data_IF_523672421708
#
_entry.id   IF_523672421708
#
_cell.length_a   1.000
_cell.length_b   1.000
_cell.length_c   1.000
_cell.angle_alpha   90.00
_cell.angle_beta   90.00
_cell.angle_gamma   90.00
#
_symmetry.space_group_name_H-M   'P 1'
#
loop_
_entity.id
_entity.type
_entity.pdbx_description
1 polymer ?
#
# COMPACT_ATOMS: atom_id res chain seq x y z
N UNK A 1 -17.06 -12.58 -15.26
CA UNK A 1 -17.77 -13.25 -14.29
C UNK A 1 -17.48 -14.26 -14.20
N UNK A 2 -17.10 -15.09 -12.74
CA UNK A 2 -16.53 -16.44 -13.00
C UNK A 2 -17.45 -16.51 -13.10
N UNK A 3 -17.57 -18.54 -13.62
CA UNK A 3 -18.64 -19.32 -14.10
C UNK A 3 -19.47 -20.13 -12.88
N UNK A 4 -20.46 -20.39 -12.59
CA UNK A 4 -20.92 -20.72 -11.63
C UNK A 4 -20.61 -22.26 -11.58
N UNK A 5 -20.68 -22.75 -12.40
CA UNK A 5 -19.64 -24.40 -12.49
C UNK A 5 -18.45 -24.34 -11.16
N UNK A 6 -18.04 -23.17 -10.93
CA UNK A 6 -16.84 -23.48 -10.38
C UNK A 6 -16.46 -23.50 -8.58
N UNK A 7 -18.61 -23.73 -7.98
CA UNK A 7 -18.80 -23.38 -7.24
C UNK A 7 -19.79 -24.79 -6.97
N UNK A 8 -20.10 -25.36 -7.66
CA UNK A 8 -20.99 -26.62 -7.91
C UNK A 8 -19.74 -27.40 -7.09
N UNK A 9 -20.36 -28.22 -6.01
CA UNK A 9 -19.83 -29.45 -5.35
C UNK A 9 -19.17 -30.02 -6.44
N UNK A 10 -17.87 -30.10 -6.89
CA UNK A 10 -17.04 -31.30 -7.10
C UNK A 10 -16.98 -31.84 -6.31
N UNK A 11 -17.44 -33.41 -6.88
CA UNK A 11 -16.95 -34.88 -5.66
C UNK A 11 -15.40 -35.17 -5.85
N UNK A 12 -14.68 -34.36 -6.83
CA UNK A 12 -13.29 -34.37 -7.15
C UNK A 12 -12.61 -33.23 -6.78
N UNK A 13 -11.87 -32.63 -5.98
CA UNK A 13 -10.82 -31.96 -5.58
C UNK A 13 -10.82 -30.77 -6.59
N UNK A 14 -11.04 -29.88 -7.15
CA UNK A 14 -10.56 -28.88 -8.34
C UNK A 14 -8.74 -29.46 -8.22
N UNK A 15 -8.77 -29.74 -9.37
CA UNK A 15 -7.38 -29.74 -10.24
C UNK A 15 -6.35 -29.34 -9.32
N UNK A 16 -5.13 -29.12 -8.65
CA UNK A 16 -4.62 -28.58 -7.69
C UNK A 16 -3.62 -27.41 -8.67
N UNK A 17 -4.49 -26.54 -8.26
CA UNK A 17 -3.89 -25.06 -8.65
C UNK A 17 -2.14 -25.77 -8.48
N UNK A 18 -1.56 -24.98 -9.85
CA UNK A 18 0.05 -26.03 -9.48
C UNK A 18 0.63 -25.04 -8.83
N UNK A 19 1.33 -25.77 -7.24
CA UNK A 19 2.03 -24.67 -6.76
C UNK A 19 3.00 -24.33 -6.79
N UNK A 20 2.79 -22.69 -6.92
CA UNK A 20 3.41 -21.23 -7.46
C UNK A 20 5.01 -21.70 -6.61
N UNK A 21 5.92 -21.85 -6.61
CA UNK A 21 7.13 -22.00 -6.09
C UNK A 21 7.41 -20.73 -5.79
N UNK A 22 6.80 -19.83 -4.51
CA UNK A 22 6.92 -18.24 -4.09
C UNK A 22 8.27 -17.97 -3.96
N UNK A 23 9.45 -19.06 -3.65
CA UNK A 23 10.62 -18.62 -3.18
C UNK A 23 11.69 -18.36 -5.12
N UNK A 24 11.04 -18.76 -6.37
CA UNK A 24 11.47 -18.17 -7.37
C UNK A 24 11.04 -16.62 -7.75
N UNK A 25 10.08 -16.10 -6.77
CA UNK A 25 9.45 -15.12 -7.09
C UNK A 25 10.46 -13.63 -7.21
N UNK A 26 10.96 -12.69 -7.98
CA UNK A 26 11.53 -12.00 -7.83
C UNK A 26 11.44 -10.64 -6.79
N UNK A 27 9.91 -10.66 -6.31
CA UNK A 27 9.77 -9.24 -5.20
C UNK A 27 9.53 -10.42 -4.15
N UNK A 28 9.71 -11.77 -3.90
CA UNK A 28 10.08 -12.32 -2.24
C UNK A 28 11.16 -12.10 -2.90
N UNK A 29 12.42 -12.72 -3.71
CA UNK A 29 14.03 -12.69 -3.24
C UNK A 29 14.27 -10.88 -2.86
N UNK A 30 13.52 -9.92 -3.33
CA UNK A 30 14.16 -8.46 -2.96
C UNK A 30 14.02 -8.70 -1.81
N UNK A 31 12.91 -9.30 -1.17
CA UNK A 31 12.63 -8.96 0.33
C UNK A 31 12.76 -9.64 1.10
N UNK A 32 13.93 -10.58 0.95
CA UNK A 32 14.35 -11.85 1.37
C UNK A 32 16.23 -10.98 1.76
N UNK A 33 16.56 -10.23 0.48
CA UNK A 33 17.74 -9.34 0.38
C UNK A 33 17.80 -8.33 1.23
N UNK A 34 16.42 -7.74 1.26
CA UNK A 34 16.19 -6.30 1.80
C UNK A 34 16.10 -6.80 3.81
N UNK A 35 15.09 -7.79 3.98
CA UNK A 35 15.25 -8.48 5.24
C UNK A 35 16.78 -9.02 6.11
N UNK A 36 17.77 -9.41 4.93
CA UNK A 36 19.52 -9.61 5.43
C UNK A 36 20.04 -8.59 5.61
N UNK A 37 19.88 -7.57 4.69
CA UNK A 37 20.78 -6.14 4.67
C UNK A 37 19.75 -5.03 5.72
N UNK A 38 19.22 -4.53 5.60
CA UNK A 38 18.10 -3.80 6.43
C UNK A 38 17.14 -4.29 7.37
N UNK A 39 17.03 -5.23 7.54
CA UNK A 39 16.34 -5.55 8.88
C UNK A 39 15.09 -5.59 8.69
N UNK A 40 14.06 -6.38 9.33
CA UNK A 40 12.77 -6.29 9.70
C UNK A 40 11.88 -4.68 9.35
N UNK A 41 10.76 -4.82 9.04
CA UNK A 41 10.02 -4.05 8.39
C UNK A 41 10.72 -2.54 8.20
N UNK A 42 11.60 -2.52 7.25
CA UNK A 42 12.60 -1.58 6.71
C UNK A 42 11.91 -1.34 5.07
N UNK A 43 11.31 -2.34 4.37
CA UNK A 43 11.29 -2.29 2.92
C UNK A 43 9.45 -1.45 2.89
N UNK A 44 9.28 -0.92 1.53
CA UNK A 44 8.17 -0.23 1.23
C UNK A 44 7.70 -0.75 -0.17
N UNK A 45 6.19 -1.38 -0.32
CA UNK A 45 5.78 -1.87 -1.37
C UNK A 45 4.71 -0.27 -1.66
N UNK A 46 4.73 0.27 -3.20
CA UNK A 46 4.19 0.76 -4.10
C UNK A 46 3.43 0.43 -4.77
N UNK A 47 2.05 0.42 -4.32
CA UNK A 47 0.66 0.15 -5.49
C UNK A 47 -0.17 1.15 -5.85
N UNK A 48 -0.70 0.97 -6.95
CA UNK A 48 -1.67 1.96 -7.37
C UNK A 48 -3.15 1.22 -7.30
N UNK A 49 -2.77 -0.18 -7.40
CA UNK A 49 -4.06 -0.81 -7.88
C UNK A 49 -3.89 -1.38 -9.12
N UNK A 50 -4.86 -1.95 -9.45
CA UNK A 50 -4.98 -2.71 -10.86
C UNK A 50 -5.51 -1.63 -12.19
N UNK A 51 -5.91 -0.73 -12.05
CA UNK A 51 -6.56 0.36 -12.93
C UNK A 51 -6.02 1.85 -12.72
N UNK A 52 -5.36 1.93 -11.76
CA UNK A 52 -5.23 3.39 -11.19
C UNK A 52 -3.52 3.96 -11.58
N UNK A 53 -3.34 4.99 -11.70
CA UNK A 53 -2.03 5.72 -11.57
C UNK A 53 -1.96 6.98 -11.86
N UNK A 54 -0.81 7.45 -10.70
CA UNK A 54 -1.07 8.90 -10.71
C UNK A 54 -1.17 9.43 -11.71
N UNK A 55 -1.81 10.61 -12.32
CA UNK A 55 -2.01 11.50 -13.45
C UNK A 55 -0.94 12.81 -13.95
N UNK A 56 -0.47 13.12 -13.06
CA UNK A 56 0.58 14.38 -12.80
C UNK A 56 2.26 13.65 -13.35
N UNK A 57 2.65 13.52 -14.23
CA UNK A 57 3.58 12.62 -14.57
C UNK A 57 4.50 12.98 -14.20
N UNK A 58 5.30 14.22 -13.20
CA UNK A 58 6.22 14.57 -12.56
C UNK A 58 6.26 13.40 -11.18
N UNK A 59 4.75 13.01 -10.58
CA UNK A 59 4.63 12.72 -9.32
C UNK A 59 5.42 11.09 -8.86
N UNK A 60 5.47 10.50 -9.90
CA UNK A 60 6.03 9.79 -9.42
C UNK A 60 7.70 9.34 -9.50
N UNK A 61 8.27 10.14 -10.84
CA UNK A 61 9.99 10.14 -10.59
C UNK A 61 10.22 11.48 -9.34
N UNK A 62 9.20 12.51 -8.81
CA UNK A 62 9.68 12.78 -7.91
C UNK A 62 9.86 11.94 -6.53
N UNK A 63 8.48 11.14 -5.98
CA UNK A 63 8.79 9.67 -5.45
C UNK A 63 10.32 8.73 -5.04
N UNK A 64 10.47 8.65 -6.56
CA UNK A 64 11.91 7.66 -6.60
C UNK A 64 12.85 8.00 -6.90
N UNK A 65 13.34 9.39 -7.37
CA UNK A 65 14.16 10.50 -6.76
C UNK A 65 14.72 10.69 -4.95
N UNK A 66 13.10 10.88 -3.96
CA UNK A 66 13.34 10.81 -2.95
C UNK A 66 13.60 9.24 -2.44
N UNK A 67 12.99 8.43 -2.66
CA UNK A 67 13.81 7.23 -2.07
C UNK A 67 15.15 6.89 -2.50
N UNK A 68 15.63 7.08 -3.96
CA UNK A 68 16.77 6.43 -4.44
C UNK A 68 17.91 7.55 -3.18
N UNK A 69 17.85 8.64 -3.14
CA UNK A 69 18.46 9.82 -2.08
C UNK A 69 18.03 9.13 -0.25
N UNK A 70 17.59 8.46 0.28
CA UNK A 70 17.06 8.36 1.42
C UNK A 70 18.61 7.57 2.21
N UNK A 71 18.47 8.12 3.17
CA UNK A 71 19.53 7.44 4.04
C UNK A 71 19.21 7.49 5.75
N UNK A 72 19.06 6.21 6.37
CA UNK A 72 19.47 4.57 5.44
C UNK A 72 18.43 4.53 4.33
N UNK A 73 19.12 3.88 3.35
CA UNK A 73 18.10 3.42 2.54
C UNK A 73 16.76 2.46 2.86
N UNK A 74 16.05 2.61 1.95
CA UNK A 74 14.26 2.26 1.85
C UNK A 74 14.23 1.57 0.69
N UNK A 75 14.73 0.01 1.03
CA UNK A 75 13.75 -0.69 -0.31
C UNK A 75 12.69 -0.84 -0.62
N UNK A 76 12.69 -0.85 -2.12
CA UNK A 76 10.96 -0.65 -2.25
C UNK A 76 10.98 -1.45 -3.31
N UNK A 77 9.80 -1.58 -4.10
CA UNK A 77 9.28 -2.63 -4.49
C UNK A 77 7.74 -2.00 -5.28
N UNK A 78 7.97 -1.46 -6.45
CA UNK A 78 6.81 -0.28 -7.68
C UNK A 78 6.21 -1.81 -8.03
N UNK A 79 4.96 -1.72 -8.32
CA UNK A 79 3.98 -1.94 -9.26
C UNK A 79 3.70 -1.27 -9.97
N UNK A 80 3.56 -1.29 -11.43
CA UNK A 80 2.90 -0.54 -12.62
C UNK A 80 2.25 -1.67 -13.21
N UNK A 81 0.86 -0.45 -13.49
CA UNK A 81 -0.25 -1.08 -14.36
C UNK A 81 0.21 -1.56 -16.06
N UNK A 82 1.67 -1.43 -16.05
CA UNK A 82 2.13 -1.78 -17.35
C UNK A 82 2.47 -0.31 -17.80
N UNK A 83 4.03 -0.94 -18.60
CA UNK A 83 4.29 0.48 -19.26
C UNK A 83 3.50 1.24 -20.35
N UNK A 84 2.49 1.23 -20.69
CA UNK A 84 1.68 2.35 -21.40
C UNK A 84 1.21 2.78 -20.85
N UNK A 85 0.38 2.56 -19.72
CA UNK A 85 -0.28 2.99 -18.58
C UNK A 85 0.40 3.76 -17.59
N UNK A 86 1.67 3.38 -17.06
CA UNK A 86 2.66 3.90 -16.31
C UNK A 86 3.73 4.32 -16.99
N UNK A 87 3.94 5.38 -17.48
CA UNK A 87 5.13 5.96 -18.30
C UNK A 87 6.03 6.70 -16.93
N UNK A 88 7.43 5.92 -17.27
CA UNK A 88 8.04 5.94 -16.49
C UNK A 88 9.18 6.70 -17.37
N UNK A 89 10.48 7.77 -17.21
CA UNK A 89 11.30 7.57 -17.98
C UNK A 89 12.31 6.01 -17.92
N UNK A 90 12.75 5.76 -19.43
CA UNK A 90 14.35 4.80 -19.22
C UNK A 90 15.01 4.89 -18.47
N UNK A 91 15.68 6.23 -18.53
CA UNK A 91 16.74 6.82 -17.32
C UNK A 91 16.49 6.45 -15.88
N UNK A 92 15.39 6.37 -15.70
CA UNK A 92 15.10 6.65 -14.06
C UNK A 92 14.23 4.79 -13.61
N UNK A 93 14.40 4.39 -14.64
CA UNK A 93 13.92 2.97 -14.53
C UNK A 93 15.48 2.44 -13.91
N UNK A 94 16.61 1.90 -14.99
CA UNK A 94 17.66 1.87 -15.23
C UNK A 94 18.50 2.33 -13.88
N UNK A 95 18.12 3.68 -13.41
CA UNK A 95 18.43 4.49 -11.59
C UNK A 95 18.55 3.55 -10.92
N UNK A 96 16.87 3.19 -11.19
CA UNK A 96 16.34 2.16 -9.77
C UNK A 96 17.49 0.85 -10.26
N UNK A 97 17.23 0.72 -11.13
CA UNK A 97 17.91 -1.22 -11.13
C UNK A 97 19.51 -0.72 -10.95
N UNK A 98 20.13 -0.14 -11.28
CA UNK A 98 21.57 0.64 -10.71
C UNK A 98 21.64 0.36 -9.19
N UNK A 99 21.11 1.06 -8.94
CA UNK A 99 21.00 1.05 -7.55
C UNK A 99 21.12 0.00 -6.46
N UNK A 100 20.07 -0.99 -6.85
CA UNK A 100 20.01 -2.01 -6.10
C UNK A 100 19.03 -1.59 -4.87
N UNK A 101 18.25 -0.46 -4.93
CA UNK A 101 17.76 0.03 -3.83
C UNK A 101 16.14 -0.19 -3.93
N UNK A 102 15.89 -0.28 -5.33
CA UNK A 102 14.18 -0.47 -5.97
C UNK A 102 13.79 -1.29 -6.53
N UNK A 103 12.89 -2.48 -7.18
CA UNK A 103 12.39 -3.53 -8.11
C UNK A 103 11.28 -2.65 -8.70
N UNK A 104 11.31 -2.59 -9.83
CA UNK A 104 9.75 -2.38 -10.27
C UNK A 104 9.13 -3.55 -11.20
N UNK A 105 7.95 -3.42 -11.15
CA UNK A 105 7.30 -4.73 -11.51
C UNK A 105 6.17 -4.36 -12.24
N UNK A 106 5.29 -5.33 -13.25
CA UNK A 106 4.06 -5.18 -13.60
C UNK A 106 3.01 -5.96 -12.85
N UNK A 107 3.31 -6.97 -11.85
CA UNK A 107 2.91 -7.77 -11.21
C UNK A 107 3.76 -8.49 -9.51
N UNK A 108 2.79 -8.57 -8.56
CA UNK A 108 3.80 -8.56 -7.44
C UNK A 108 2.73 -9.91 -6.84
N UNK A 109 3.46 -10.54 -6.04
CA UNK A 109 2.24 -11.81 -5.39
C UNK A 109 1.85 -10.76 -3.68
N UNK A 110 0.83 -10.13 -4.32
CA UNK A 110 0.21 -8.58 -2.78
C UNK A 110 0.61 -9.75 -1.65
N UNK A 111 -0.26 -11.00 -1.82
CA UNK A 111 -0.81 -11.26 -0.21
C UNK A 111 0.62 -11.72 0.59
N UNK A 112 1.72 -12.29 -0.44
CA UNK A 112 2.95 -12.99 0.08
C UNK A 112 3.52 -12.19 0.74
N UNK A 113 4.11 -11.17 -0.32
CA UNK A 113 4.98 -9.65 0.44
C UNK A 113 4.56 -8.89 1.91
N UNK A 114 2.75 -9.39 1.75
CA UNK A 114 2.03 -8.55 2.88
C UNK A 114 2.26 -9.33 4.02
N UNK A 115 2.62 -10.28 4.19
CA UNK A 115 3.02 -11.34 4.86
C UNK A 115 4.87 -11.47 5.42
N UNK A 116 5.07 -10.93 4.63
CA UNK A 116 7.22 -11.22 4.46
C UNK A 116 7.42 -10.12 5.92
N UNK A 117 8.44 -10.85 6.64
CA UNK A 117 8.46 -9.54 7.58
C UNK A 117 9.46 -8.11 7.58
N UNK A 118 10.33 -8.31 6.24
CA UNK A 118 11.09 -6.81 5.44
C UNK A 118 9.88 -5.75 5.35
N UNK A 119 8.75 -6.06 5.05
CA UNK A 119 7.64 -5.27 4.64
C UNK A 119 7.57 -4.33 5.67
N UNK A 120 7.33 -3.19 5.89
CA UNK A 120 7.29 -2.26 6.98
C UNK A 120 5.85 -1.47 6.64
N UNK A 121 5.87 -0.82 5.31
CA UNK A 121 4.82 0.21 4.86
C UNK A 121 4.34 0.06 3.53
N UNK A 122 2.96 0.00 3.25
CA UNK A 122 2.52 0.32 1.59
C UNK A 122 2.14 1.85 1.46
N UNK A 123 2.83 2.07 0.53
CA UNK A 123 2.21 3.05 -0.63
C UNK A 123 1.14 2.71 -1.15
N UNK A 124 0.11 3.33 -1.09
CA UNK A 124 -1.38 3.05 -2.14
C UNK A 124 -2.28 3.90 -1.97
N UNK A 125 -3.06 3.56 -3.13
CA UNK A 125 -4.15 4.61 -3.46
C UNK A 125 -5.37 4.61 -2.64
N UNK A 126 -4.88 3.79 -1.52
CA UNK A 126 -6.56 3.67 -0.57
C UNK A 126 -7.77 3.07 -0.98
N UNK A 127 -7.26 1.78 -2.25
CA UNK A 127 -8.28 1.35 -2.25
C UNK A 127 -8.57 0.13 -1.62
N UNK A 128 -10.13 -0.19 -1.67
CA UNK A 128 -10.87 -0.71 -0.37
C UNK A 128 -9.75 -2.42 0.04
N UNK A 129 -10.19 -3.23 -0.85
CA UNK A 129 -9.00 -4.35 -1.25
C UNK A 129 -7.43 -3.95 -0.60
N UNK A 130 -7.12 -3.32 -0.84
CA UNK A 130 -5.49 -2.91 -0.34
C UNK A 130 -5.39 -2.36 1.35
N UNK A 131 -6.73 -1.91 2.16
CA UNK A 131 -6.71 -1.63 3.01
C UNK A 131 -7.23 -3.10 3.85
N UNK A 132 -8.22 -3.28 3.57
CA UNK A 132 -8.30 -4.58 3.86
C UNK A 132 -6.87 -5.65 4.13
N UNK A 133 -6.60 -5.95 2.91
CA UNK A 133 -5.20 -7.21 2.95
C UNK A 133 -4.13 -6.18 4.01
N UNK A 134 -3.84 -5.16 3.89
CA UNK A 134 -2.87 -4.24 5.00
C UNK A 134 -3.23 -4.56 6.35
N UNK A 135 -4.17 -3.82 6.42
CA UNK A 135 -4.81 -4.12 8.34
C UNK A 135 -4.91 -5.15 8.55
N UNK A 136 -5.43 -6.34 7.97
CA UNK A 136 -5.26 -7.52 8.25
C UNK A 136 -3.89 -8.32 8.69
N UNK A 137 -2.95 -7.64 8.19
CA UNK A 137 -1.74 -7.89 7.84
C UNK A 137 -0.68 -7.27 8.84
N UNK A 138 -1.59 -5.95 9.38
CA UNK A 138 -1.46 -5.07 10.62
C UNK A 138 -0.30 -4.22 10.10
N UNK A 139 -0.21 -4.05 8.59
CA UNK A 139 0.83 -3.04 7.77
C UNK A 139 0.55 -1.48 7.76
N UNK A 140 0.66 -0.56 8.49
CA UNK A 140 0.88 0.65 7.90
C UNK A 140 0.59 1.17 6.86
N UNK A 141 -0.11 1.99 6.02
CA UNK A 141 -0.30 2.68 5.02
C UNK A 141 0.29 4.07 4.52
N UNK A 142 0.35 4.84 3.57
CA UNK A 142 1.08 6.31 2.92
C UNK A 142 -0.20 6.33 1.79
N UNK A 143 -1.30 7.05 1.97
CA UNK A 143 -2.50 7.18 1.31
C UNK A 143 -2.00 8.01 0.17
N UNK A 144 -2.18 7.67 -1.16
CA UNK A 144 -2.09 8.78 -1.96
C UNK A 144 -3.69 8.63 -2.94
N UNK A 145 -4.70 8.96 -2.60
CA UNK A 145 -5.52 8.51 -3.11
C UNK A 145 -5.81 9.18 -4.43
N UNK A 146 -6.96 9.01 -5.44
CA UNK A 146 -6.61 9.37 -6.86
C UNK A 146 -7.85 9.51 -7.00
N UNK A 147 -8.79 8.39 -6.84
CA UNK A 147 -10.59 8.92 -7.45
C UNK A 147 -11.51 7.88 -6.42
N UNK A 148 -12.68 8.29 -6.81
CA UNK A 148 -13.80 7.43 -6.58
C UNK A 148 -13.55 7.70 -4.79
N UNK A 149 -13.98 6.30 -4.33
CA UNK A 149 -14.36 6.38 -2.55
C UNK A 149 -12.71 6.55 -1.86
N UNK A 150 -11.66 6.43 -2.17
CA UNK A 150 -10.04 6.44 -1.84
C UNK A 150 -10.11 7.94 -1.53
N UNK A 151 -10.34 8.80 -1.50
CA UNK A 151 -10.07 9.87 -0.51
C UNK A 151 -10.62 10.09 0.65
N UNK A 152 -12.05 9.65 0.82
CA UNK A 152 -12.84 9.11 1.82
C UNK A 152 -12.22 8.12 3.03
N UNK A 153 -11.40 7.50 2.02
CA UNK A 153 -10.61 6.24 2.78
C UNK A 153 -9.81 6.56 4.04
N UNK A 154 -8.85 7.57 2.76
CA UNK A 154 -7.47 8.21 2.96
C UNK A 154 -7.42 8.96 3.79
N UNK A 155 -8.64 10.01 4.08
CA UNK A 155 -9.34 10.85 5.31
C UNK A 155 -9.68 9.86 6.71
N UNK A 156 -10.38 8.84 6.61
CA UNK A 156 -10.60 7.75 7.82
C UNK A 156 -9.33 7.37 8.30
N UNK A 157 -8.44 6.62 7.11
CA UNK A 157 -6.76 6.09 7.45
C UNK A 157 -5.91 6.91 8.55
N UNK A 158 -6.28 7.95 7.84
CA UNK A 158 -5.07 9.00 8.78
C UNK A 158 -5.80 10.13 9.92
N UNK A 159 -6.90 10.29 9.90
CA UNK A 159 -7.10 10.89 10.50
C UNK A 159 -8.26 10.41 11.73
N UNK A 160 -8.89 9.54 11.54
CA UNK A 160 -9.88 8.47 12.50
C UNK A 160 -9.30 7.32 13.26
N UNK A 161 -9.10 6.52 12.67
CA UNK A 161 -8.32 5.48 13.11
C UNK A 161 -6.63 5.61 13.17
N UNK A 162 -5.93 6.53 12.55
CA UNK A 162 -4.70 6.89 12.62
C UNK A 162 -3.28 5.73 12.38
N UNK A 163 -3.86 5.07 11.29
CA UNK A 163 -2.95 4.10 10.81
C UNK A 163 -2.36 4.23 9.21
N UNK A 164 -2.20 5.77 8.82
CA UNK A 164 -1.79 5.66 7.70
C UNK A 164 -1.46 7.53 7.59
N UNK A 165 -0.42 7.55 7.38
CA UNK A 165 -0.33 9.17 6.42
C UNK A 165 -1.14 9.41 5.44
N UNK A 166 -1.29 10.26 4.67
CA UNK A 166 -1.58 10.52 3.74
C UNK A 166 -0.95 12.47 2.57
N UNK A 167 -0.60 11.51 1.30
CA UNK A 167 0.35 12.90 0.64
C UNK A 167 -0.80 13.90 -0.19
N UNK A 168 -0.86 15.09 0.75
CA UNK A 168 -1.77 16.03 0.32
C UNK A 168 -1.30 17.14 -0.80
N UNK A 169 -0.13 16.99 -1.01
CA UNK A 169 0.52 17.79 -2.31
C UNK A 169 0.02 16.38 -3.24
N UNK A 170 -0.28 15.48 -3.29
CA UNK A 170 -0.45 14.69 -4.39
C UNK A 170 -1.86 14.70 -5.39
N UNK A 171 -2.91 15.94 -4.59
CA UNK A 171 -4.19 15.72 -4.41
C UNK A 171 -4.24 16.91 -5.59
N UNK A 172 -5.52 16.35 -6.41
CA UNK A 172 -5.37 17.41 -8.12
C UNK A 172 -7.39 17.54 -8.06
N UNK A 173 -7.23 18.89 -9.03
CA UNK A 173 -9.02 18.94 -9.51
C UNK A 173 -9.75 19.75 -8.25
N UNK A 174 -10.90 19.19 -7.53
CA UNK A 174 -11.40 19.63 -6.72
C UNK A 174 -10.75 19.33 -5.30
N UNK A 175 -10.37 18.16 -4.88
CA UNK A 175 -9.22 17.99 -4.09
C UNK A 175 -7.82 18.64 -3.38
N UNK A 176 -7.75 19.61 -4.75
CA UNK A 176 -6.64 20.21 -4.73
C UNK A 176 -6.60 21.27 -3.66
N UNK A 177 -8.03 21.67 -3.07
CA UNK A 177 -8.35 22.61 -1.92
C UNK A 177 -7.67 22.55 -0.86
N UNK A 178 -6.90 23.59 0.09
CA UNK A 178 -7.08 23.70 1.23
C UNK A 178 -7.02 22.59 2.57
N UNK A 179 -6.33 21.45 2.82
CA UNK A 179 -6.73 20.64 3.52
C UNK A 179 -7.14 20.79 5.10
N UNK A 180 -8.11 20.81 5.22
CA UNK A 180 -8.45 21.44 6.89
C UNK A 180 -8.13 20.74 8.30
N UNK A 181 -7.18 20.43 7.95
CA UNK A 181 -6.14 19.56 9.03
C UNK A 181 -4.76 19.67 9.12
N UNK A 182 -4.24 19.78 10.52
CA UNK A 182 -2.88 19.82 11.01
C UNK A 182 -2.78 20.97 11.34
N UNK A 183 -3.81 21.48 12.04
CA UNK A 183 -3.75 22.79 12.84
C UNK A 183 -5.23 23.43 12.32
N UNK A 184 -5.15 25.06 12.61
CA UNK A 184 -6.22 25.57 12.76
C UNK A 184 -6.53 26.17 11.59
N UNK A 185 -5.46 26.67 10.65
CA UNK A 185 -5.69 27.08 9.32
C UNK A 185 -5.85 25.87 8.20
N UNK A 186 -5.84 24.80 8.45
CA UNK A 186 -5.34 23.65 7.95
C UNK A 186 -4.10 23.71 7.05
N UNK A 187 -3.88 22.54 6.17
CA UNK A 187 -2.26 22.69 5.25
C UNK A 187 -2.69 22.82 4.28
N UNK A 188 -2.23 23.86 3.82
CA UNK A 188 -2.41 24.29 2.22
C UNK A 188 -1.88 23.29 0.93
N UNK A 189 -2.24 22.89 0.16
CA UNK A 189 -1.66 22.19 -0.52
C UNK A 189 -1.29 22.92 -1.90
N UNK A 190 -0.38 23.57 -2.02
CA UNK A 190 0.39 24.08 -3.65
C UNK A 190 0.68 23.12 -4.34
N UNK A 191 0.44 22.01 -4.42
CA UNK A 191 0.22 21.17 -5.86
C UNK A 191 1.56 21.49 -6.86
N UNK A 192 2.80 21.80 -6.24
CA UNK A 192 3.89 21.84 -7.13
C UNK A 192 4.94 20.78 -6.52
N UNK A 193 5.71 20.20 -7.31
CA UNK A 193 6.92 18.98 -7.71
C UNK A 193 8.14 19.30 -6.05
N UNK A 194 8.24 20.95 -6.38
CA UNK A 194 9.38 20.58 -4.56
C UNK A 194 8.31 20.63 -3.51
N UNK A 195 6.90 21.03 -3.19
CA UNK A 195 6.28 20.84 -2.31
C UNK A 195 5.48 18.99 -2.00
N UNK A 196 5.48 18.41 -3.26
CA UNK A 196 5.33 17.23 -2.73
C UNK A 196 6.68 16.57 -2.41
N UNK A 197 7.98 16.78 -3.16
CA UNK A 197 9.30 16.52 -2.81
C UNK A 197 9.08 16.47 -1.11
N UNK A 198 9.45 17.85 -0.76
CA UNK A 198 9.32 17.91 1.42
C UNK A 198 8.28 17.37 1.49
N UNK A 199 6.88 17.24 0.92
CA UNK A 199 5.77 16.55 2.16
C UNK A 199 6.50 14.97 1.88
N UNK A 200 7.23 14.48 1.13
CA UNK A 200 7.12 12.69 0.94
C UNK A 200 8.61 12.52 1.49
N UNK A 201 9.47 13.72 1.79
CA UNK A 201 10.75 13.58 2.57
C UNK A 201 10.38 13.51 4.36
N UNK A 202 9.44 14.94 4.66
CA UNK A 202 8.92 15.14 5.68
C UNK A 202 8.24 13.39 6.05
N UNK A 203 7.51 12.95 5.37
CA UNK A 203 6.45 11.38 5.79
C UNK A 203 7.65 10.66 6.12
N UNK A 204 8.40 10.30 5.22
CA UNK A 204 9.44 9.06 5.07
C UNK A 204 10.40 9.52 6.58
N UNK A 205 10.22 10.78 7.14
CA UNK A 205 11.03 10.66 8.39
C UNK A 205 9.72 10.29 9.60
N UNK A 206 8.38 10.99 9.20
CA UNK A 206 7.83 10.61 10.36
C UNK A 206 7.98 8.89 10.36
N UNK A 207 7.61 8.66 9.08
CA UNK A 207 7.40 7.05 9.15
C UNK A 207 8.88 5.85 9.87
N UNK A 208 10.11 6.70 9.90
CA UNK A 208 11.10 6.33 10.38
C UNK A 208 11.17 6.31 12.10
N UNK A 209 10.21 7.29 12.60
CA UNK A 209 10.31 8.33 13.91
C UNK A 209 9.71 7.74 14.70
N UNK A 210 9.17 7.74 16.29
CA UNK A 210 8.15 7.33 17.22
C UNK A 210 6.65 7.65 16.26
N UNK A 211 6.59 8.33 15.78
CA UNK A 211 4.86 8.94 15.00
C UNK A 211 5.02 7.84 14.17
N UNK A 212 5.88 7.39 13.20
CA UNK A 212 5.69 6.15 12.85
C UNK A 212 5.81 4.60 13.45
N UNK A 213 6.05 4.42 14.80
CA UNK A 213 6.18 3.36 15.81
C UNK A 213 4.63 3.30 16.15
N UNK A 214 3.81 4.84 16.35
CA UNK A 214 2.88 4.89 17.07
C UNK A 214 1.63 4.62 15.86
N UNK A 215 1.60 4.65 14.42
CA UNK A 215 1.02 4.33 13.25
C UNK A 215 1.26 3.06 13.07
N UNK A 216 2.45 2.55 13.49
CA UNK A 216 2.42 0.83 13.25
C UNK A 216 1.92 0.17 14.25
N UNK A 217 1.32 0.70 15.56
CA UNK A 217 0.97 0.02 17.12
C UNK A 217 -0.86 0.38 16.58
N UNK A 218 -1.42 1.34 15.56
CA UNK A 218 -2.25 0.90 15.48
C UNK A 218 -3.04 0.51 14.19
N UNK A 219 -1.76 0.22 13.25
CA UNK A 219 -2.99 -0.83 12.50
C UNK A 219 -2.08 -2.45 12.79
N UNK A 220 -1.17 -2.69 13.98
CA UNK A 220 -1.48 -3.99 14.56
C UNK A 220 -2.37 -4.06 15.46
N UNK A 221 -3.39 -2.95 16.35
CA UNK A 221 -4.23 -3.14 17.14
C UNK A 221 -5.51 -4.01 16.07
N UNK A 222 -5.78 -3.27 14.92
CA UNK A 222 -6.68 -2.78 14.10
C UNK A 222 -6.70 -4.83 13.27
N UNK A 223 -5.65 -5.22 13.01
CA UNK A 223 -5.18 -6.36 12.84
C UNK A 223 -5.83 -7.28 14.12
N UNK A 224 -5.66 -7.29 15.36
CA UNK A 224 -6.28 -8.12 16.40
C UNK A 224 -7.63 -7.69 16.56
N UNK A 225 -8.25 -6.59 16.40
CA UNK A 225 -9.98 -6.45 16.50
C UNK A 225 -9.89 -7.36 14.96
N UNK A 226 -9.64 -7.25 13.85
CA UNK A 226 -9.98 -7.91 12.72
C UNK A 226 -10.11 -9.66 13.16
N UNK A 227 -9.12 -10.03 13.34
CA UNK A 227 -8.63 -11.38 13.49
C UNK A 227 -9.70 -12.20 14.81
N UNK A 228 -10.01 -10.94 16.04
CA UNK A 228 -11.07 -11.18 16.93
C UNK A 228 -12.08 -11.44 16.07
N UNK A 229 -13.01 -10.55 15.75
CA UNK A 229 -14.17 -10.45 15.11
C UNK A 229 -14.23 -12.18 14.03
N UNK A 230 -13.36 -12.19 13.26
CA UNK A 230 -13.77 -13.56 12.44
C UNK A 230 -13.78 -14.71 13.48
N UNK A 231 -13.27 -14.93 15.00
CA UNK A 231 -13.27 -16.24 15.94
C UNK A 231 -15.11 -17.08 15.87
N UNK A 232 -14.80 -17.78 16.13
CA UNK A 232 -15.97 -18.52 15.89
C UNK A 232 -17.27 -18.19 16.83
N UNK A 233 -16.67 -17.50 17.92
CA UNK A 233 -16.99 -16.77 18.93
C UNK A 233 -17.17 -15.53 18.79
N UNK A 234 -16.47 -14.89 17.82
CA UNK A 234 -16.89 -13.69 17.43
C UNK A 234 -17.71 -12.73 16.84
N UNK A 235 -17.71 -11.79 16.09
CA UNK A 235 -19.15 -10.95 15.72
C UNK A 235 -19.36 -11.17 14.42
N UNK A 236 -18.80 -11.45 13.77
CA UNK A 236 -18.73 -11.86 11.86
C UNK A 236 -19.39 -13.02 11.82
N UNK A 237 -19.22 -14.06 12.17
CA UNK A 237 -20.09 -14.92 12.18
C UNK A 237 -22.08 -15.33 12.85
N UNK A 238 -21.99 -14.80 13.47
CA UNK A 238 -23.56 -13.78 13.93
C UNK A 238 -24.10 -13.30 13.14
N UNK A 239 -22.96 -12.15 12.53
CA UNK A 239 -23.97 -11.08 11.36
C UNK A 239 -24.00 -12.08 10.33
N UNK A 240 -23.19 -12.92 10.09
CA UNK A 240 -23.85 -14.35 8.58
C UNK A 240 -24.52 -15.33 8.90
N UNK A 241 -24.67 -15.43 10.02
CA UNK A 241 -26.01 -16.34 10.71
C UNK A 241 -26.92 -15.50 10.49
N UNK A 242 -27.26 -14.23 10.71
CA UNK A 242 -27.86 -13.37 10.44
C UNK A 242 -28.54 -12.83 9.15
N UNK A 243 -27.46 -12.73 8.29
CA UNK A 243 -27.59 -12.68 6.88
C UNK A 243 -28.61 -13.62 6.12
N UNK A 244 -27.69 -15.24 6.70
CA UNK A 244 -28.60 -16.36 6.01
C UNK A 244 -29.55 -16.46 5.98
N UNK A 245 -30.13 -16.05 7.17
CA UNK A 245 -31.95 -15.96 7.19
C UNK A 245 -33.02 -15.25 6.37
N UNK A 246 -32.02 -14.59 5.32
CA UNK A 246 -32.50 -13.85 3.96
C UNK A 246 -31.83 -14.29 2.78
N UNK A 247 -31.21 -15.05 2.72
CA UNK A 247 -30.64 -15.49 1.85
C UNK A 247 -31.35 -16.80 1.14
#
# INVERSE_FOLDING_TARGET
>A
MIPREYFADRAEPAAAVAKVDQSKDKCIKFLDAALEKYGQKSALYISFGTIAWPLVPTHIPTLLEVLLKLDPPMPFILTTPGSVMAPLPEELIERVRASGRGLIVDWAPQQAMLSHPALGWVLTHAGGNTIYECMTQGIPLIAWPLFGDQPTHALWLSQVIQVAYELVQTRTGKGAQNAYRGGLTGTEIKGTDDALKEEIEHVFALVRGEDGKRIRRNAEKAREIILDAVKPSGQIPQHLDMLKKYM
#
